data_IF_455231298538
#
_entry.id   IF_455231298538
#
_cell.length_a   1.000
_cell.length_b   1.000
_cell.length_c   1.000
_cell.angle_alpha   90.00
_cell.angle_beta   90.00
_cell.angle_gamma   90.00
#
_symmetry.space_group_name_H-M   'P 1'
#
loop_
_entity.id
_entity.type
_entity.pdbx_description
1 polymer ?
#
# COMPACT_ATOMS: atom_id res chain seq x y z
N UNK A 1 10.54 -18.50 -18.54
CA UNK A 1 9.42 -18.56 -19.13
C UNK A 1 8.16 -19.08 -18.46
N UNK A 2 8.59 -19.67 -16.95
CA UNK A 2 7.86 -20.35 -15.65
C UNK A 2 7.95 -18.94 -14.51
N UNK A 3 8.55 -18.86 -14.32
CA UNK A 3 8.67 -17.02 -13.12
C UNK A 3 7.43 -16.44 -13.79
N UNK A 4 7.13 -15.53 -15.04
CA UNK A 4 6.12 -14.61 -15.65
C UNK A 4 5.20 -15.00 -15.83
N UNK A 5 5.09 -16.25 -15.58
CA UNK A 5 3.58 -17.21 -15.34
C UNK A 5 2.79 -17.11 -13.89
N UNK A 6 3.86 -17.07 -12.55
CA UNK A 6 4.09 -17.17 -11.61
C UNK A 6 3.52 -15.52 -11.07
N UNK A 7 4.10 -14.82 -11.96
CA UNK A 7 3.77 -13.56 -12.12
C UNK A 7 2.20 -13.26 -11.84
N UNK A 8 1.83 -13.83 -12.28
CA UNK A 8 0.70 -13.75 -13.06
C UNK A 8 -0.77 -13.89 -11.83
N UNK A 9 -0.51 -14.60 -10.95
CA UNK A 9 -0.94 -14.81 -9.64
C UNK A 9 -0.28 -14.10 -8.33
N UNK A 10 0.57 -13.91 -8.42
CA UNK A 10 1.65 -12.96 -7.46
C UNK A 10 1.81 -11.56 -7.41
N UNK A 11 1.27 -10.96 -8.45
CA UNK A 11 0.94 -9.70 -8.80
C UNK A 11 -0.16 -9.12 -8.72
N UNK A 12 -1.44 -10.01 -9.18
CA UNK A 12 -2.67 -9.44 -9.42
C UNK A 12 -3.64 -9.86 -7.64
N UNK A 13 -2.98 -10.81 -7.46
CA UNK A 13 -3.83 -11.29 -6.29
C UNK A 13 -3.48 -9.93 -5.19
N UNK A 14 -2.68 -9.68 -4.91
CA UNK A 14 -2.85 -8.65 -3.87
C UNK A 14 -3.77 -7.28 -4.52
N UNK A 15 -3.95 -7.28 -5.74
CA UNK A 15 -5.11 -5.90 -6.11
C UNK A 15 -6.58 -6.62 -5.61
N UNK A 16 -6.60 -7.78 -5.89
CA UNK A 16 -7.92 -8.20 -5.44
C UNK A 16 -8.16 -8.23 -3.80
N UNK A 17 -7.27 -8.90 -2.84
CA UNK A 17 -7.12 -8.58 -1.81
C UNK A 17 -7.08 -6.62 -1.10
N UNK A 18 -6.71 -5.93 -1.69
CA UNK A 18 -6.65 -4.65 -1.37
C UNK A 18 -7.86 -4.03 -1.94
N UNK A 19 -8.53 -4.29 -2.85
CA UNK A 19 -9.89 -3.81 -3.16
C UNK A 19 -10.76 -4.78 -2.01
N UNK A 20 -10.81 -5.55 -2.00
CA UNK A 20 -11.71 -6.22 -0.47
C UNK A 20 -11.24 -5.45 0.84
N UNK A 21 -10.19 -5.22 1.18
CA UNK A 21 -10.08 -4.94 2.26
C UNK A 21 -10.33 -3.15 2.22
N UNK A 22 -10.02 -2.58 1.04
CA UNK A 22 -10.86 -1.12 0.54
C UNK A 22 -12.04 -1.23 0.99
N UNK A 23 -12.91 -1.74 0.39
CA UNK A 23 -14.59 -1.98 0.38
C UNK A 23 -14.86 -2.09 1.96
N UNK A 24 -14.57 -2.92 2.20
CA UNK A 24 -15.09 -3.81 3.48
C UNK A 24 -14.21 -2.11 4.65
N UNK A 25 -13.10 -1.84 4.05
CA UNK A 25 -12.96 -0.69 5.71
C UNK A 25 -13.50 0.27 5.17
N UNK A 26 -13.93 0.84 4.20
CA UNK A 26 -14.71 2.02 3.81
C UNK A 26 -16.08 1.94 4.43
N UNK A 27 -16.97 0.53 4.87
CA UNK A 27 -18.24 0.71 5.11
C UNK A 27 -17.71 0.30 6.93
N UNK A 28 -16.70 0.58 7.19
CA UNK A 28 -16.67 0.74 9.07
C UNK A 28 -17.08 2.03 9.46
N UNK A 29 -17.84 1.56 11.05
CA UNK A 29 -17.92 3.10 11.62
C UNK A 29 -16.73 3.69 12.09
N UNK A 30 -16.09 4.67 11.54
CA UNK A 30 -14.97 5.41 12.03
C UNK A 30 -13.99 5.78 10.95
N UNK A 31 -14.06 4.65 9.86
CA UNK A 31 -13.27 4.67 8.94
C UNK A 31 -13.08 6.58 7.75
N UNK A 32 -14.58 7.13 7.98
CA UNK A 32 -14.36 8.62 7.51
C UNK A 32 -12.85 9.48 8.79
N UNK A 33 -12.87 9.27 9.52
CA UNK A 33 -11.87 9.63 10.55
C UNK A 33 -10.32 9.13 10.18
N UNK A 34 -10.11 8.39 9.71
CA UNK A 34 -8.78 7.69 9.06
C UNK A 34 -8.58 7.96 7.85
N UNK A 35 -9.45 8.55 6.51
CA UNK A 35 -9.37 8.88 5.94
C UNK A 35 -9.03 10.22 6.04
N UNK A 36 -9.42 10.93 7.01
CA UNK A 36 -9.39 12.79 7.35
C UNK A 36 -7.93 12.66 7.30
N UNK A 37 -7.42 11.60 8.43
CA UNK A 37 -6.06 11.72 9.01
C UNK A 37 -4.85 11.56 8.07
N UNK A 38 -5.53 10.81 6.86
CA UNK A 38 -4.64 10.44 5.56
C UNK A 38 -4.33 11.64 4.75
N UNK A 39 -6.09 12.13 4.32
CA UNK A 39 -5.76 12.99 3.71
C UNK A 39 -5.40 14.64 4.15
N UNK A 40 -5.12 14.81 5.35
CA UNK A 40 -4.75 15.72 5.97
C UNK A 40 -3.66 16.39 5.82
N UNK A 41 -3.66 17.70 4.60
CA UNK A 41 -1.91 18.20 4.89
C UNK A 41 -1.73 18.66 6.15
N UNK A 42 -0.42 19.28 6.34
CA UNK A 42 0.17 19.77 6.88
C UNK A 42 1.19 20.96 6.08
N UNK A 43 1.15 22.15 5.67
CA UNK A 43 1.66 22.45 4.41
C UNK A 43 3.64 23.17 5.79
N UNK A 44 3.35 23.04 6.79
CA UNK A 44 4.54 23.90 7.66
C UNK A 44 5.73 22.89 7.32
N UNK A 45 5.03 21.36 7.89
CA UNK A 45 6.43 20.18 7.55
C UNK A 45 6.56 20.08 6.35
N UNK A 46 6.27 20.82 5.46
CA UNK A 46 6.95 21.71 4.11
C UNK A 46 8.27 21.65 3.88
N UNK A 47 8.21 22.42 4.79
CA UNK A 47 10.05 23.60 5.13
C UNK A 47 10.75 22.45 5.88
N UNK A 48 10.65 21.53 6.79
CA UNK A 48 11.30 20.35 7.27
C UNK A 48 11.85 19.43 5.89
N UNK A 49 13.36 19.48 6.36
CA UNK A 49 14.71 18.71 5.11
C UNK A 49 14.13 17.40 5.31
N UNK A 50 13.65 16.39 6.68
CA UNK A 50 13.48 15.65 6.92
C UNK A 50 12.45 15.03 6.35
N UNK A 51 11.37 15.97 6.02
CA UNK A 51 9.90 15.38 4.90
C UNK A 51 10.46 14.68 3.62
N UNK A 52 11.44 16.06 3.02
CA UNK A 52 11.89 15.46 1.33
C UNK A 52 12.65 14.30 1.76
N UNK A 53 13.78 14.02 2.47
CA UNK A 53 14.47 13.08 2.75
C UNK A 53 13.89 11.38 2.57
N UNK A 54 12.74 11.65 3.61
CA UNK A 54 11.56 10.42 3.91
C UNK A 54 10.87 10.38 2.36
N UNK A 55 10.65 11.29 2.31
CA UNK A 55 9.72 11.07 0.44
C UNK A 55 11.04 10.42 -0.69
N UNK A 56 11.61 11.24 -0.82
CA UNK A 56 12.96 10.50 -1.62
C UNK A 56 13.47 9.11 -1.21
N UNK A 57 13.59 8.52 -0.27
CA UNK A 57 14.19 7.49 0.59
C UNK A 57 12.95 6.37 0.29
N UNK A 58 11.73 7.02 0.70
CA UNK A 58 10.27 5.70 0.01
C UNK A 58 10.30 5.76 -1.38
N UNK A 59 10.01 6.85 -2.61
CA UNK A 59 10.22 6.69 -3.49
C UNK A 59 11.51 5.63 -3.97
N UNK A 60 12.38 6.02 -4.07
CA UNK A 60 13.78 5.44 -4.29
C UNK A 60 13.90 3.51 -3.92
N UNK A 61 13.06 3.28 -2.63
CA UNK A 61 12.95 1.86 -2.42
C UNK A 61 11.79 1.25 -2.95
N UNK A 62 10.59 2.00 -3.37
CA UNK A 62 9.46 1.44 -3.52
C UNK A 62 9.49 1.69 -5.02
N UNK A 63 10.48 1.70 -6.27
CA UNK A 63 10.61 1.54 -7.48
C UNK A 63 11.72 0.87 -7.52
N UNK A 64 12.67 0.47 -6.42
CA UNK A 64 13.71 -0.68 -6.94
C UNK A 64 14.94 -0.32 -7.58
N UNK A 65 14.98 1.36 -7.97
CA UNK A 65 15.41 1.74 -8.95
C UNK A 65 17.70 1.43 -8.22
N UNK A 66 17.86 0.97 -9.12
CA UNK A 66 19.82 0.95 -8.96
C UNK A 66 20.08 -0.90 -7.77
N UNK A 67 19.00 -1.57 -8.12
CA UNK A 67 19.23 -2.74 -7.21
C UNK A 67 19.60 -3.49 -8.68
N UNK A 68 19.71 -3.40 -9.77
CA UNK A 68 19.85 -4.35 -10.81
C UNK A 68 18.68 -4.92 -11.15
N UNK A 69 17.81 -5.64 -10.63
CA UNK A 69 16.49 -6.36 -10.74
C UNK A 69 15.87 -5.81 -12.25
N UNK A 70 15.57 -4.36 -12.43
CA UNK A 70 15.40 -3.47 -13.43
C UNK A 70 16.10 -4.16 -14.81
N UNK A 71 17.20 -3.67 -14.43
CA UNK A 71 18.18 -4.13 -15.47
C UNK A 71 18.21 -5.39 -16.35
N UNK A 72 17.99 -6.34 -15.54
CA UNK A 72 17.84 -8.06 -15.20
C UNK A 72 16.52 -8.09 -15.99
N UNK A 73 15.50 -7.64 -15.71
CA UNK A 73 14.09 -7.86 -15.96
C UNK A 73 13.96 -6.83 -17.82
N UNK A 74 14.51 -6.20 -18.28
CA UNK A 74 14.94 -5.44 -18.89
C UNK A 74 15.66 -6.08 -19.85
N UNK A 75 16.92 -6.65 -19.62
CA UNK A 75 17.83 -7.58 -20.71
C UNK A 75 16.80 -8.33 -21.47
N UNK A 76 15.82 -9.27 -20.72
CA UNK A 76 15.02 -10.08 -21.52
C UNK A 76 13.34 -9.65 -22.06
N UNK A 77 13.88 -8.38 -22.49
CA UNK A 77 12.61 -7.68 -23.52
C UNK A 77 13.56 -7.72 -24.91
N UNK A 78 12.15 -7.27 -25.54
CA UNK A 78 12.80 -7.67 -27.51
C UNK A 78 13.44 -5.94 -27.63
N UNK A 79 14.32 -5.84 -28.41
CA UNK A 79 15.46 -4.64 -28.49
C UNK A 79 14.19 -3.59 -29.43
N UNK A 80 13.11 -3.70 -29.98
CA UNK A 80 12.22 -3.04 -30.61
C UNK A 80 10.97 -2.35 -29.20
N UNK A 81 11.41 -2.71 -28.00
CA UNK A 81 10.39 -2.92 -27.06
C UNK A 81 10.03 -1.36 -26.77
N UNK A 82 9.36 -1.00 -26.66
CA UNK A 82 9.18 0.81 -26.23
C UNK A 82 9.05 0.82 -24.27
N UNK A 83 10.46 0.63 -24.01
CA UNK A 83 10.71 0.28 -22.83
C UNK A 83 10.39 2.37 -21.85
N UNK A 84 9.98 2.89 -22.69
CA UNK A 84 10.04 4.03 -21.94
C UNK A 84 8.15 4.32 -21.62
N UNK A 85 7.17 4.04 -22.29
CA UNK A 85 5.91 3.32 -22.03
C UNK A 85 6.16 2.95 -20.70
N UNK A 86 6.75 1.74 -20.84
CA UNK A 86 6.84 0.88 -19.83
C UNK A 86 7.23 1.33 -18.73
N UNK A 87 8.31 1.94 -18.32
CA UNK A 87 8.64 2.59 -17.38
C UNK A 87 7.92 3.16 -16.54
N UNK A 88 7.10 4.40 -17.62
CA UNK A 88 6.23 5.37 -17.16
C UNK A 88 4.77 4.43 -16.45
N UNK A 89 4.58 3.62 -17.14
CA UNK A 89 3.28 3.00 -16.63
C UNK A 89 3.45 2.08 -14.93
N UNK A 90 4.63 1.13 -15.41
CA UNK A 90 4.91 0.57 -14.02
C UNK A 90 5.15 1.89 -12.74
N UNK A 91 6.26 2.81 -13.08
CA UNK A 91 5.68 3.64 -12.10
C UNK A 91 4.57 4.40 -11.88
N UNK A 92 3.95 4.91 -12.24
CA UNK A 92 2.17 5.14 -12.24
C UNK A 92 1.92 3.78 -11.37
N UNK A 93 1.73 2.91 -11.52
CA UNK A 93 1.22 1.75 -11.25
C UNK A 93 1.41 1.59 -9.60
N UNK A 94 2.76 1.75 -9.46
CA UNK A 94 3.15 1.74 -8.28
C UNK A 94 2.66 2.51 -7.11
N UNK A 95 2.77 4.35 -7.81
CA UNK A 95 2.81 5.30 -7.06
C UNK A 95 0.83 5.21 -6.61
N UNK A 96 0.26 4.95 -7.79
CA UNK A 96 -1.28 4.66 -7.40
C UNK A 96 -1.89 3.46 -6.57
N UNK A 97 -0.74 2.38 -6.58
CA UNK A 97 -1.12 1.26 -5.49
C UNK A 97 -0.94 1.82 -3.93
N UNK A 98 0.27 2.88 -3.92
CA UNK A 98 0.63 3.05 -2.92
C UNK A 98 -0.14 3.91 -2.45
N UNK A 99 -0.83 4.40 -3.37
CA UNK A 99 -2.10 5.79 -2.76
C UNK A 99 -3.47 5.05 -2.08
N UNK A 100 -3.67 4.29 -3.09
CA UNK A 100 -5.18 3.28 -2.62
C UNK A 100 -4.67 2.41 -1.27
N UNK A 101 -3.16 1.62 -1.11
CA UNK A 101 -3.28 1.25 0.44
C UNK A 101 -3.72 1.93 1.52
N UNK A 102 -3.06 3.23 1.39
CA UNK A 102 -3.06 3.92 1.61
C UNK A 102 -4.84 4.19 2.56
N UNK A 103 -5.62 4.12 1.58
CA UNK A 103 -7.09 4.53 2.22
C UNK A 103 -7.51 2.66 2.66
N UNK A 104 -7.11 2.00 2.43
CA UNK A 104 -7.39 0.89 3.27
C UNK A 104 -6.96 0.76 4.40
N UNK A 105 -5.82 0.76 4.49
CA UNK A 105 -5.33 0.71 5.65
C UNK A 105 -5.79 1.92 6.54
N UNK A 106 -5.98 3.22 6.29
CA UNK A 106 -6.03 4.07 7.09
C UNK A 106 -7.69 4.26 7.45
N UNK A 107 -8.98 3.20 6.75
CA UNK A 107 -10.26 2.78 6.86
C UNK A 107 -10.16 1.88 8.01
N UNK A 108 -9.42 1.21 8.14
CA UNK A 108 -9.22 0.13 9.37
C UNK A 108 -8.49 0.71 10.26
N UNK A 109 -7.60 2.06 10.44
CA UNK A 109 -7.19 2.72 11.26
C UNK A 109 -8.42 3.12 12.28
N UNK A 110 -8.81 4.25 11.27
CA UNK A 110 -9.99 4.71 11.60
C UNK A 110 -11.07 3.56 12.79
N UNK A 111 -11.69 3.13 12.12
CA UNK A 111 -12.64 1.88 12.69
C UNK A 111 -11.43 1.48 14.15
N UNK A 112 -10.15 0.88 13.94
CA UNK A 112 -10.06 1.23 15.52
C UNK A 112 -9.90 2.05 16.12
N UNK A 113 -9.45 3.12 15.77
CA UNK A 113 -9.38 4.05 16.95
C UNK A 113 -10.93 4.67 17.55
N UNK A 114 -11.93 4.09 16.54
CA UNK A 114 -13.39 4.16 16.69
C UNK A 114 -14.05 3.20 17.82
N UNK A 115 -13.61 2.30 17.64
CA UNK A 115 -14.03 0.87 18.54
C UNK A 115 -13.19 0.88 20.14
N UNK A 116 -11.90 1.10 19.69
CA UNK A 116 -11.45 1.48 21.24
C UNK A 116 -11.14 2.57 21.95
N UNK A 117 -11.85 3.83 21.31
CA UNK A 117 -12.18 5.28 21.70
C UNK A 117 -10.55 5.37 21.99
N UNK A 118 -9.51 5.59 21.34
CA UNK A 118 -8.20 6.38 20.88
C UNK A 118 -7.88 6.87 19.82
N UNK A 119 -6.96 7.57 20.22
CA UNK A 119 -6.83 8.88 18.84
C UNK A 119 -6.13 7.52 17.62
N UNK A 120 -6.19 8.07 16.38
CA UNK A 120 -5.98 7.76 15.44
C UNK A 120 -3.74 6.94 15.38
N UNK A 121 -3.32 8.26 16.02
CA UNK A 121 -1.83 8.35 16.17
C UNK A 121 -1.49 7.00 16.94
N UNK A 122 -1.95 6.74 17.76
CA UNK A 122 -2.03 5.59 19.25
C UNK A 122 -2.01 4.06 18.50
N UNK A 123 -2.78 3.84 17.35
CA UNK A 123 -3.24 2.52 16.40
C UNK A 123 -2.52 2.70 15.47
N UNK A 124 -1.62 3.98 14.72
CA UNK A 124 -1.02 4.32 13.33
C UNK A 124 0.43 3.45 13.68
N UNK A 125 0.78 2.78 13.59
CA UNK A 125 1.91 2.16 13.44
C UNK A 125 3.01 1.57 12.53
N UNK A 126 4.00 2.13 11.97
CA UNK A 126 4.85 1.61 10.91
C UNK A 126 5.33 0.15 10.93
N UNK A 127 5.63 -0.16 9.59
CA UNK A 127 6.39 -1.48 9.45
C UNK A 127 5.86 -3.24 9.98
N UNK A 128 6.78 -3.72 10.80
CA UNK A 128 5.96 -4.82 11.20
C UNK A 128 4.47 -5.01 12.14
N UNK A 129 4.66 -4.07 12.78
CA UNK A 129 3.36 -3.68 13.68
C UNK A 129 1.71 -3.64 12.99
N UNK A 130 1.83 -2.96 12.43
CA UNK A 130 1.24 -2.59 11.43
C UNK A 130 1.06 -4.35 10.59
N UNK A 131 1.42 -4.76 10.20
CA UNK A 131 1.45 -5.80 9.40
C UNK A 131 0.83 -7.04 10.54
N UNK A 132 1.23 -7.28 11.57
CA UNK A 132 0.80 -8.30 12.55
C UNK A 132 0.32 -7.86 13.39
N UNK A 133 -0.23 -7.09 13.57
CA UNK A 133 -1.37 -6.59 14.66
C UNK A 133 -2.37 -5.56 13.72
N UNK A 134 -2.49 -4.91 12.67
CA UNK A 134 -3.71 -4.06 12.74
C UNK A 134 -4.42 -5.44 11.28
N UNK A 135 -3.89 -5.55 10.11
CA UNK A 135 -4.53 -6.54 9.54
C UNK A 135 -5.00 -7.59 10.04
N UNK A 136 -4.96 -8.46 11.17
CA UNK A 136 -5.07 -9.77 11.94
C UNK A 136 -6.72 -9.07 12.97
N UNK A 137 -6.99 -7.82 13.15
CA UNK A 137 -7.82 -7.05 14.05
C UNK A 137 -8.28 -6.81 12.93
N UNK A 138 -8.21 -6.06 11.41
CA UNK A 138 -9.06 -5.88 10.43
C UNK A 138 -9.67 -6.87 9.92
N UNK A 139 -9.22 -8.06 9.30
CA UNK A 139 -9.41 -9.25 8.99
C UNK A 139 -10.35 -9.96 10.14
N UNK A 140 -10.46 -9.95 11.18
CA UNK A 140 -11.34 -10.63 12.04
C UNK A 140 -12.57 -9.67 11.80
N UNK A 141 -12.67 -8.70 11.61
CA UNK A 141 -14.45 -7.87 11.09
C UNK A 141 -15.01 -8.35 9.78
N UNK A 142 -14.14 -9.09 9.19
CA UNK A 142 -15.04 -9.79 7.63
C UNK A 142 -15.21 -10.56 7.56
N UNK A 143 -16.40 -10.86 7.09
CA UNK A 143 -17.34 -12.31 6.98
C UNK A 143 -16.23 -13.68 6.47
N UNK A 144 -16.74 -14.09 6.84
CA UNK A 144 -15.10 -15.63 6.31
C UNK A 144 -13.81 -15.40 6.61
N UNK A 145 -13.41 -14.14 7.80
CA UNK A 145 -12.37 -14.28 8.47
C UNK A 145 -11.23 -15.28 8.46
N UNK A 146 -11.43 -16.31 8.40
CA UNK A 146 -10.33 -17.88 8.85
C UNK A 146 -10.41 -17.66 7.11
N UNK A 147 -10.81 -17.30 6.01
CA UNK A 147 -10.29 -17.64 4.77
C UNK A 147 -9.69 -16.02 4.37
N UNK A 148 -9.90 -14.84 4.92
CA UNK A 148 -9.32 -13.73 4.53
C UNK A 148 -7.83 -13.63 5.55
N UNK A 149 -7.53 -14.60 6.65
CA UNK A 149 -6.18 -14.91 7.53
C UNK A 149 -5.46 -15.63 6.46
N UNK A 150 -5.90 -16.49 5.57
CA UNK A 150 -5.08 -17.55 4.97
C UNK A 150 -4.34 -16.59 3.73
N UNK A 151 -5.26 -15.68 3.04
CA UNK A 151 -4.96 -15.27 1.51
C UNK A 151 -3.97 -14.04 2.16
#
# INVERSE_FOLDING_TARGET
KTSGKVVWITATLPYLVLFVLLVHGITLPGASNGINAYLHIDFYRLKEATVWIDAATQIFFSLGAGFGVLIAFASYNKFDNNCYRDALLTSTINCVTSFVSGFAIFSILGYMAHEHKVNIEDVATEGAGLVFILYPEAISTLSGSTFWAVV
#
